data_IF_585051769940
#
_entry.id   IF_585051769940
#
_cell.length_a   1.000
_cell.length_b   1.000
_cell.length_c   1.000
_cell.angle_alpha   90.00
_cell.angle_beta   90.00
_cell.angle_gamma   90.00
#
_symmetry.space_group_name_H-M   'P 1'
#
loop_
_entity.id
_entity.type
_entity.pdbx_description
1 polymer ?
#
# COMPACT_ATOMS: atom_id res chain seq x y z
N UNK A 1 6.04 19.43 -34.70
CA UNK A 1 6.87 19.17 -33.74
C UNK A 1 6.63 17.76 -33.07
N UNK A 2 7.13 16.47 -33.19
CA UNK A 2 6.64 15.56 -32.42
C UNK A 2 7.41 15.52 -30.96
N UNK A 3 6.61 16.15 -29.99
CA UNK A 3 6.60 15.39 -28.95
C UNK A 3 7.00 13.61 -28.37
N UNK A 4 8.39 13.32 -28.48
CA UNK A 4 8.50 11.78 -28.08
C UNK A 4 8.46 11.93 -26.90
N UNK A 5 7.03 11.05 -26.41
CA UNK A 5 6.97 10.12 -24.97
C UNK A 5 8.24 9.24 -24.96
N UNK A 6 9.21 9.63 -24.04
CA UNK A 6 10.14 8.65 -23.74
C UNK A 6 9.43 7.66 -22.61
N UNK A 7 9.09 6.72 -23.64
CA UNK A 7 8.61 4.97 -23.06
C UNK A 7 9.76 4.52 -22.55
N UNK A 8 10.64 4.40 -21.68
CA UNK A 8 11.86 3.72 -21.04
C UNK A 8 11.27 2.76 -20.81
N UNK A 9 11.53 1.49 -21.52
CA UNK A 9 11.45 0.35 -21.37
C UNK A 9 12.39 -0.24 -21.17
N UNK A 10 12.66 -0.49 -19.56
CA UNK A 10 13.56 -1.64 -19.18
C UNK A 10 13.27 -2.78 -19.45
N UNK A 11 13.75 -3.46 -19.84
CA UNK A 11 13.73 -4.94 -20.76
C UNK A 11 14.72 -5.29 -19.58
N UNK A 12 14.32 -5.90 -18.53
CA UNK A 12 15.31 -7.06 -17.36
C UNK A 12 15.39 -8.00 -18.49
N UNK A 13 15.84 -9.08 -18.51
CA UNK A 13 15.92 -10.28 -18.85
C UNK A 13 15.62 -11.09 -17.72
N UNK A 14 14.35 -11.70 -17.55
CA UNK A 14 13.98 -12.77 -16.72
C UNK A 14 14.40 -14.19 -16.96
N UNK A 15 15.05 -14.85 -16.13
CA UNK A 15 15.14 -16.32 -16.14
C UNK A 15 13.88 -16.75 -15.68
N UNK A 16 13.02 -17.55 -16.70
CA UNK A 16 11.77 -18.05 -16.47
C UNK A 16 12.03 -18.94 -15.52
N UNK A 17 11.39 -19.11 -14.38
CA UNK A 17 11.15 -20.14 -13.36
C UNK A 17 9.56 -19.54 -12.76
N UNK A 18 8.53 -20.27 -13.22
CA UNK A 18 7.54 -20.08 -12.44
C UNK A 18 7.73 -19.61 -10.96
N UNK A 19 7.51 -18.54 -10.51
CA UNK A 19 7.62 -18.16 -9.07
C UNK A 19 6.03 -17.71 -8.38
N UNK A 20 5.02 -18.82 -8.20
CA UNK A 20 4.03 -18.39 -7.74
C UNK A 20 4.43 -17.56 -6.45
N UNK A 21 4.47 -15.91 -6.40
CA UNK A 21 5.13 -15.23 -5.21
C UNK A 21 4.60 -15.19 -4.49
N UNK A 22 4.48 -15.75 -3.13
CA UNK A 22 3.92 -15.37 -2.22
C UNK A 22 3.90 -14.21 -1.48
N UNK A 23 3.28 -13.39 -1.51
CA UNK A 23 3.67 -12.14 -1.36
C UNK A 23 2.14 -11.86 0.13
N UNK A 24 3.08 -11.05 0.67
CA UNK A 24 2.86 -10.37 2.12
C UNK A 24 3.18 -8.66 2.09
N UNK A 25 1.84 -8.16 2.50
CA UNK A 25 2.28 -6.89 3.03
C UNK A 25 1.27 -6.62 4.67
N UNK A 26 1.07 -5.53 4.31
CA UNK A 26 0.65 -5.18 5.97
C UNK A 26 -0.18 -3.54 5.88
N UNK A 27 -1.14 -3.38 5.86
CA UNK A 27 -1.72 -1.79 6.04
C UNK A 27 -2.17 -1.33 7.27
N UNK A 28 -2.20 -0.78 8.16
CA UNK A 28 -2.66 -0.32 9.18
C UNK A 28 -2.77 1.26 9.34
N UNK A 29 -4.11 1.85 9.68
CA UNK A 29 -4.79 2.74 9.51
C UNK A 29 -4.95 3.31 11.34
N UNK A 30 -4.70 3.96 12.00
CA UNK A 30 -4.73 4.70 13.02
C UNK A 30 -5.51 6.43 13.27
N UNK A 31 -6.82 5.91 13.41
CA UNK A 31 -7.51 7.90 13.68
C UNK A 31 -7.11 8.16 15.31
N UNK A 32 -6.96 9.11 15.36
CA UNK A 32 -6.92 9.83 16.77
C UNK A 32 -7.30 10.54 16.86
N UNK A 33 -7.20 10.65 18.50
CA UNK A 33 -8.87 11.90 18.75
C UNK A 33 -7.66 13.37 18.60
N UNK A 34 -6.44 13.42 18.94
CA UNK A 34 -6.22 14.88 19.14
C UNK A 34 -4.64 15.26 17.87
N UNK A 35 -4.42 14.00 17.32
CA UNK A 35 -3.37 14.49 16.38
C UNK A 35 -3.79 13.91 15.06
N UNK A 36 -4.82 13.42 14.63
CA UNK A 36 -5.51 12.77 13.25
C UNK A 36 -5.08 11.31 12.63
N UNK A 37 -5.03 11.28 11.45
CA UNK A 37 -4.96 10.10 11.09
C UNK A 37 -3.98 9.46 10.50
N UNK A 38 -3.10 8.80 11.35
CA UNK A 38 -1.54 7.92 10.42
C UNK A 38 -1.95 6.48 9.64
N UNK A 39 -1.46 6.52 8.80
CA UNK A 39 -0.93 4.91 7.97
C UNK A 39 0.37 4.35 8.52
N UNK A 40 0.41 3.49 8.13
CA UNK A 40 1.37 2.26 8.01
C UNK A 40 1.30 1.06 6.91
N UNK A 41 2.44 1.33 6.32
CA UNK A 41 2.29 0.27 5.15
C UNK A 41 3.73 -0.51 4.63
N UNK A 42 3.93 -1.93 4.42
CA UNK A 42 5.09 -2.91 4.42
C UNK A 42 5.13 -3.57 2.99
N UNK A 43 5.99 -3.17 2.18
CA UNK A 43 5.95 -3.73 0.66
C UNK A 43 7.02 -5.31 1.28
N UNK A 44 6.31 -6.62 1.33
CA UNK A 44 7.20 -7.47 1.57
C UNK A 44 6.87 -8.61 0.33
N UNK A 45 8.39 -8.60 -0.24
CA UNK A 45 8.76 -9.10 -1.94
C UNK A 45 9.47 -10.62 -2.10
N UNK A 46 9.86 -10.88 -2.29
CA UNK A 46 10.80 -11.96 -3.14
C UNK A 46 11.52 -11.35 -3.86
N UNK A 47 12.06 -10.30 -4.21
CA UNK A 47 12.95 -9.38 -4.88
C UNK A 47 12.77 -7.54 -4.21
N UNK A 48 13.86 -7.47 -5.14
CA UNK A 48 13.77 -5.48 -4.74
C UNK A 48 13.02 -4.93 -5.91
N UNK A 49 11.82 -3.89 -5.80
CA UNK A 49 11.10 -3.60 -6.20
C UNK A 49 11.46 -2.05 -7.02
N UNK A 50 12.74 -1.77 -6.85
CA UNK A 50 13.10 -0.26 -7.41
C UNK A 50 12.31 0.71 -6.70
N UNK A 51 11.85 1.11 -5.80
CA UNK A 51 10.46 1.87 -5.28
C UNK A 51 11.38 3.49 -5.70
N UNK A 52 9.98 4.32 -6.10
CA UNK A 52 10.37 5.82 -6.72
C UNK A 52 9.12 6.34 -5.82
N UNK A 53 9.45 7.44 -5.51
CA UNK A 53 8.62 8.51 -5.36
C UNK A 53 8.27 9.19 -6.19
N UNK A 54 6.75 9.44 -6.77
CA UNK A 54 6.48 10.18 -8.05
C UNK A 54 5.15 11.39 -7.61
N UNK A 55 5.45 11.92 -8.24
CA UNK A 55 4.25 13.29 -7.92
C UNK A 55 3.40 13.45 -9.03
N UNK A 56 2.23 13.54 -9.17
CA UNK A 56 1.47 13.25 -9.96
C UNK A 56 0.73 14.96 -10.35
N UNK A 57 1.21 16.13 -11.17
CA UNK A 57 0.34 17.41 -10.43
C UNK A 57 -1.22 17.32 -10.89
N UNK A 58 -1.95 17.87 -10.13
CA UNK A 58 -3.25 18.23 -11.29
C UNK A 58 -3.41 19.03 -12.36
N UNK A 59 -4.20 18.61 -12.95
CA UNK A 59 -4.06 18.98 -14.65
C UNK A 59 -3.26 18.19 -15.71
N UNK A 60 -2.23 17.08 -15.11
CA UNK A 60 -1.38 16.31 -15.69
C UNK A 60 -2.53 14.79 -16.32
N UNK A 61 -1.99 14.54 -17.56
CA UNK A 61 -2.91 13.42 -17.98
C UNK A 61 -1.90 12.22 -17.32
N UNK A 62 -2.56 10.91 -16.77
CA UNK A 62 -2.47 9.92 -16.45
C UNK A 62 -3.11 8.61 -17.24
N UNK A 63 -2.77 7.35 -17.12
CA UNK A 63 -3.03 6.54 -18.34
C UNK A 63 -4.33 5.28 -16.87
N UNK A 64 -5.32 5.22 -17.56
CA UNK A 64 -6.79 4.25 -16.98
C UNK A 64 -5.54 3.00 -16.81
N UNK A 65 -5.59 2.37 -17.93
CA UNK A 65 -4.86 0.92 -18.28
C UNK A 65 -3.66 1.00 -19.16
N UNK A 66 -2.97 0.41 -19.17
CA UNK A 66 -1.86 0.26 -19.65
C UNK A 66 -1.91 -0.10 -21.45
N UNK A 67 -2.83 -1.58 -21.40
CA UNK A 67 -3.28 -2.17 -22.83
C UNK A 67 -4.00 -1.18 -23.63
N UNK A 68 -4.78 -0.23 -23.30
CA UNK A 68 -5.82 0.44 -24.13
C UNK A 68 -5.48 2.23 -24.20
N UNK A 69 -4.13 2.47 -23.27
CA UNK A 69 -3.82 3.91 -23.58
C UNK A 69 -4.91 4.96 -23.13
N UNK A 70 -5.89 4.79 -22.58
CA UNK A 70 -6.95 5.31 -21.94
C UNK A 70 -5.62 6.66 -21.34
N UNK A 71 -6.35 8.02 -21.55
CA UNK A 71 -5.97 8.87 -20.72
C UNK A 71 -6.78 9.83 -19.62
N UNK A 72 -6.87 9.80 -18.54
CA UNK A 72 -7.55 11.02 -17.64
C UNK A 72 -6.87 12.36 -17.36
N UNK A 73 -7.20 12.94 -17.24
CA UNK A 73 -6.70 14.13 -16.36
C UNK A 73 -7.08 14.05 -15.06
N UNK A 74 -6.09 14.21 -14.09
CA UNK A 74 -6.10 14.74 -12.69
C UNK A 74 -7.15 15.93 -12.14
N UNK A 75 -7.66 15.11 -11.32
CA UNK A 75 -8.73 16.84 -10.48
C UNK A 75 -7.50 17.07 -9.80
N UNK A 76 -6.69 16.12 -8.86
CA UNK A 76 -6.35 15.65 -7.23
C UNK A 76 -4.65 15.93 -7.88
N UNK A 77 -3.30 16.69 -7.14
CA UNK A 77 -2.33 16.12 -6.91
C UNK A 77 -2.32 14.90 -6.41
N UNK A 78 -1.25 13.84 -6.70
CA UNK A 78 -1.39 12.68 -6.12
C UNK A 78 0.52 12.18 -6.32
N UNK A 79 0.50 11.98 -4.59
CA UNK A 79 2.21 11.81 -4.34
C UNK A 79 1.83 10.63 -4.31
N UNK A 80 3.01 9.64 -4.38
CA UNK A 80 3.09 8.13 -4.07
C UNK A 80 4.44 7.42 -4.47
N UNK A 81 4.24 5.94 -3.58
CA UNK A 81 5.69 5.34 -3.59
C UNK A 81 4.98 4.52 -4.76
N UNK A 82 6.33 4.37 -5.55
CA UNK A 82 5.93 2.96 -6.91
C UNK A 82 6.50 1.98 -6.19
N UNK A 83 5.76 0.63 -7.03
CA UNK A 83 6.58 -0.55 -7.23
C UNK A 83 6.45 -1.05 -8.31
N UNK A 84 7.57 -0.90 -9.21
CA UNK A 84 7.79 -1.19 -10.62
C UNK A 84 6.95 -0.66 -11.25
N UNK A 85 7.68 1.04 -11.26
CA UNK A 85 6.63 1.96 -11.64
C UNK A 85 4.98 2.22 -11.36
N UNK A 86 4.40 1.70 -10.67
CA UNK A 86 3.12 1.94 -10.17
C UNK A 86 2.90 2.17 -8.97
N UNK A 87 2.26 3.08 -8.88
CA UNK A 87 1.99 3.64 -7.75
C UNK A 87 0.82 2.93 -6.54
N UNK A 88 1.81 2.15 -5.39
CA UNK A 88 1.01 0.87 -4.66
C UNK A 88 0.77 1.65 -3.51
N UNK A 89 1.19 2.79 -2.83
CA UNK A 89 0.81 3.53 -1.55
C UNK A 89 0.73 4.98 -1.87
N UNK A 90 0.09 6.09 -1.44
CA UNK A 90 -0.21 7.45 -1.61
C UNK A 90 -1.07 8.27 -1.14
N UNK A 91 -0.88 9.32 -1.26
CA UNK A 91 -2.15 10.86 -1.15
C UNK A 91 -2.38 11.51 -1.89
N UNK A 92 -3.38 11.83 -1.91
CA UNK A 92 -3.98 13.38 -2.81
C UNK A 92 -3.72 14.20 -1.98
N UNK A 93 -3.99 15.59 -2.66
CA UNK A 93 -4.39 17.03 -2.28
C UNK A 93 -5.34 17.16 -1.52
N UNK A 94 -6.67 16.59 -1.60
CA UNK A 94 -7.88 16.28 -0.60
C UNK A 94 -7.16 15.96 0.45
N UNK A 95 -6.49 14.37 0.49
CA UNK A 95 -6.77 13.92 1.54
C UNK A 95 -6.86 12.71 1.95
N UNK A 96 -7.30 12.33 0.63
CA UNK A 96 -7.16 10.73 0.16
C UNK A 96 -6.25 10.01 0.08
N UNK A 97 -6.31 8.88 0.50
CA UNK A 97 -4.89 8.01 0.63
C UNK A 97 -5.58 6.62 0.14
N UNK A 98 -4.89 5.77 -0.43
CA UNK A 98 -4.57 4.65 -0.48
C UNK A 98 -3.69 3.64 -0.53
N UNK A 99 -3.88 2.19 -0.57
CA UNK A 99 -3.01 1.31 -0.47
C UNK A 99 -3.24 0.03 -1.31
N UNK A 100 -2.69 -0.62 -2.37
CA UNK A 100 -3.11 -1.99 -2.56
C UNK A 100 -1.88 -3.09 -1.97
N UNK A 101 -2.16 -4.13 -1.89
CA UNK A 101 -1.58 -5.08 -1.51
C UNK A 101 -1.93 -6.29 -2.36
N UNK A 102 -1.34 -7.20 -2.85
CA UNK A 102 -1.83 -8.37 -3.75
C UNK A 102 -2.69 -9.08 -3.63
N UNK A 103 -3.82 -9.68 -4.02
CA UNK A 103 -4.79 -10.62 -3.93
C UNK A 103 -5.32 -11.31 -4.65
N UNK A 104 -4.54 -12.82 -4.56
CA UNK A 104 -4.64 -13.95 -5.40
C UNK A 104 -6.42 -14.40 -5.51
N UNK A 105 -7.38 -13.97 -4.86
CA UNK A 105 -8.87 -14.05 -5.01
C UNK A 105 -9.21 -12.95 -6.01
N UNK A 106 -8.48 -12.06 -6.31
CA UNK A 106 -9.33 -11.15 -7.32
C UNK A 106 -9.38 -11.83 -8.92
N UNK A 107 -10.62 -11.36 -9.14
CA UNK A 107 -11.44 -11.68 -10.22
C UNK A 107 -10.85 -11.80 -11.36
N UNK A 108 -10.52 -12.61 -12.05
CA UNK A 108 -9.65 -12.96 -13.36
C UNK A 108 -9.97 -12.09 -14.95
N UNK A 109 -11.31 -11.51 -15.02
CA UNK A 109 -12.14 -10.94 -15.82
C UNK A 109 -10.68 -10.19 -16.24
N UNK A 110 -9.94 -10.27 -17.51
CA UNK A 110 -9.69 -9.59 -18.48
C UNK A 110 -10.11 -8.04 -18.81
N UNK A 111 -9.52 -7.43 -19.06
CA UNK A 111 -10.00 -6.11 -19.67
C UNK A 111 -9.98 -6.11 -21.16
N UNK A 112 -11.17 -5.88 -21.79
CA UNK A 112 -11.87 -6.16 -22.58
C UNK A 112 -12.13 -4.79 -24.01
N UNK A 113 -12.40 -3.72 -22.93
CA UNK A 113 -13.02 -2.67 -23.34
C UNK A 113 -12.09 -1.65 -23.35
N UNK A 114 -12.33 -0.44 -24.15
CA UNK A 114 -11.01 0.53 -23.84
C UNK A 114 -11.41 1.56 -23.09
N UNK A 115 -13.14 1.53 -22.24
CA UNK A 115 -13.33 1.66 -20.99
C UNK A 115 -13.07 1.41 -19.56
N UNK A 116 -12.61 0.50 -19.62
CA UNK A 116 -12.16 -0.67 -18.30
C UNK A 116 -11.18 0.19 -17.85
N UNK A 117 -10.97 0.15 -16.39
CA UNK A 117 -9.99 0.38 -15.68
C UNK A 117 -9.21 -0.95 -15.18
N UNK A 118 -8.05 -0.76 -15.46
CA UNK A 118 -6.95 -1.71 -15.24
C UNK A 118 -6.50 -1.82 -13.96
N UNK A 119 -6.39 -2.88 -13.04
CA UNK A 119 -5.90 -3.16 -11.93
C UNK A 119 -4.32 -2.25 -11.72
N UNK A 120 -3.41 -2.05 -12.19
CA UNK A 120 -2.37 -1.52 -12.03
C UNK A 120 -2.38 0.13 -12.18
N UNK A 121 -2.92 0.62 -12.58
CA UNK A 121 -3.28 2.22 -12.78
C UNK A 121 -4.85 2.32 -11.26
N UNK A 122 -5.35 1.42 -11.60
CA UNK A 122 -6.74 1.95 -10.06
C UNK A 122 -6.24 2.57 -9.32
N UNK A 123 -5.72 2.54 -8.27
CA UNK A 123 -5.34 3.19 -7.36
C UNK A 123 -4.92 4.53 -7.67
N UNK A 124 -4.11 5.00 -8.56
CA UNK A 124 -3.69 5.97 -9.76
C UNK A 124 -4.95 6.80 -9.59
N UNK A 125 -5.72 6.05 -10.28
CA UNK A 125 -7.04 6.94 -10.51
C UNK A 125 -8.00 7.48 -9.37
N UNK A 126 -8.22 6.79 -8.43
CA UNK A 126 -8.98 6.78 -7.45
C UNK A 126 -8.64 8.04 -7.11
N UNK A 127 -7.08 8.28 -6.73
CA UNK A 127 -6.58 9.31 -5.64
C UNK A 127 -6.73 10.67 -6.86
N UNK A 128 -6.24 10.18 -7.95
CA UNK A 128 -6.53 11.11 -8.72
C UNK A 128 -8.01 11.86 -9.17
N UNK A 129 -9.00 11.45 -8.68
CA UNK A 129 -10.43 12.03 -9.67
C UNK A 129 -11.19 12.41 -8.02
N UNK A 130 -11.30 11.25 -6.92
CA UNK A 130 -11.40 11.22 -5.81
C UNK A 130 -11.04 12.05 -4.77
N UNK A 131 -11.94 12.77 -3.76
CA UNK A 131 -11.48 13.63 -2.83
C UNK A 131 -11.45 13.05 -1.31
N UNK A 132 -12.90 11.93 -0.89
CA UNK A 132 -13.24 11.46 -0.17
C UNK A 132 -13.52 9.81 0.01
N UNK A 133 -13.02 9.06 0.74
CA UNK A 133 -13.67 7.09 0.84
C UNK A 133 -14.86 7.23 0.13
N UNK A 134 -16.36 7.87 0.67
CA UNK A 134 -17.45 7.82 -0.37
C UNK A 134 -17.14 8.07 -1.55
N UNK A 135 -16.44 8.49 -1.95
CA UNK A 135 -16.95 9.30 -3.43
C UNK A 135 -16.13 8.25 -4.47
N UNK A 136 -15.06 7.51 -3.47
CA UNK A 136 -14.21 6.61 -4.27
C UNK A 136 -15.01 5.37 -3.99
N UNK A 137 -15.92 4.91 -3.27
CA UNK A 137 -16.23 3.87 -3.06
C UNK A 137 -17.47 3.75 -3.96
N UNK A 138 -18.08 5.07 -3.89
CA UNK A 138 -19.50 4.57 -4.88
C UNK A 138 -18.89 4.85 -6.35
N UNK A 139 -17.89 5.21 -6.60
CA UNK A 139 -17.27 4.92 -8.40
C UNK A 139 -16.88 3.25 -8.45
N UNK A 140 -16.46 2.78 -7.37
CA UNK A 140 -16.00 1.71 -7.51
C UNK A 140 -16.97 0.35 -7.61
N UNK A 141 -17.95 1.13 -6.94
CA UNK A 141 -19.16 -0.35 -7.33
C UNK A 141 -19.91 -0.07 -8.41
N UNK A 142 -19.79 0.63 -9.21
CA UNK A 142 -19.92 0.48 -10.56
C UNK A 142 -18.88 0.60 -11.67
N UNK A 143 -17.94 0.89 -11.23
CA UNK A 143 -16.82 0.31 -12.33
C UNK A 143 -15.86 -0.04 -11.14
N UNK A 144 -15.49 -1.56 -11.00
CA UNK A 144 -14.95 -2.10 -10.57
C UNK A 144 -13.31 -2.56 -11.49
N UNK A 145 -12.31 -2.58 -10.69
CA UNK A 145 -10.95 -2.85 -11.48
C UNK A 145 -11.27 -4.13 -12.16
N UNK A 146 -10.80 -4.18 -13.65
CA UNK A 146 -10.03 -5.54 -14.11
C UNK A 146 -8.70 -5.67 -14.42
N UNK A 147 -8.43 -7.18 -14.25
CA UNK A 147 -6.96 -7.66 -14.32
C UNK A 147 -6.49 -7.21 -15.28
N UNK A 148 -5.30 -6.29 -14.79
CA UNK A 148 -4.58 -6.26 -15.79
C UNK A 148 -2.90 -6.95 -16.30
N UNK A 149 -2.51 -6.84 -17.39
CA UNK A 149 -1.10 -7.89 -17.90
C UNK A 149 -0.36 -6.66 -18.78
N UNK A 150 0.87 -7.36 -18.60
CA UNK A 150 1.77 -6.66 -19.34
C UNK A 150 2.46 -7.35 -20.26
N UNK A 151 2.43 -6.78 -21.31
CA UNK A 151 3.35 -7.97 -22.64
C UNK A 151 4.59 -8.61 -21.98
N UNK A 152 4.68 -9.39 -21.89
CA UNK A 152 5.86 -10.12 -21.58
C UNK A 152 6.28 -10.41 -20.25
N UNK A 153 5.30 -9.89 -19.43
CA UNK A 153 5.15 -10.45 -18.22
C UNK A 153 4.14 -11.71 -17.38
N UNK A 154 4.53 -12.81 -17.41
CA UNK A 154 3.74 -13.75 -17.09
C UNK A 154 2.90 -13.85 -15.75
N UNK A 155 2.68 -12.54 -15.05
CA UNK A 155 2.59 -12.25 -13.62
C UNK A 155 1.21 -12.04 -14.09
N UNK A 156 0.18 -11.88 -13.55
CA UNK A 156 -1.37 -11.50 -13.78
C UNK A 156 -1.30 -10.84 -12.31
N UNK A 157 -1.64 -9.43 -12.39
CA UNK A 157 -1.76 -8.28 -11.53
C UNK A 157 -2.70 -8.08 -10.66
N UNK A 158 -2.86 -9.25 -9.51
CA UNK A 158 -4.53 -9.08 -8.89
C UNK A 158 -3.94 -8.06 -7.78
N UNK A 159 -4.72 -7.66 -6.87
CA UNK A 159 -5.13 -7.25 -5.99
C UNK A 159 -6.23 -6.24 -5.18
N UNK A 160 -5.91 -6.55 -4.34
CA UNK A 160 -6.99 -5.35 -3.22
C UNK A 160 -6.57 -4.15 -2.66
N UNK A 161 -7.39 -3.31 -2.39
CA UNK A 161 -7.31 -1.82 -1.98
C UNK A 161 -7.71 -1.48 -0.64
N UNK A 162 -6.95 -0.36 -0.10
CA UNK A 162 -7.67 0.21 1.37
C UNK A 162 -7.74 1.30 0.69
N UNK A 163 -8.70 2.11 1.22
CA UNK A 163 -8.59 3.38 1.09
C UNK A 163 -9.06 3.99 2.49
N UNK A 164 -8.57 5.67 2.49
CA UNK A 164 -8.27 6.02 3.81
C UNK A 164 -8.54 7.32 3.63
N UNK A 165 -8.80 8.35 4.52
CA UNK A 165 -9.17 9.91 4.36
C UNK A 165 -9.12 10.55 5.41
N UNK A 166 -8.94 12.05 5.55
CA UNK A 166 -8.34 12.87 7.06
C UNK A 166 -9.60 12.91 7.95
N UNK A 167 -10.68 12.09 8.04
CA UNK A 167 -11.83 12.51 8.63
C UNK A 167 -11.80 10.69 9.19
N UNK A 168 -10.59 10.02 9.12
CA UNK A 168 -10.61 8.68 9.60
C UNK A 168 -11.49 7.71 8.78
N UNK A 169 -12.15 7.81 8.13
CA UNK A 169 -13.10 7.16 7.18
C UNK A 169 -12.16 5.88 6.21
N UNK A 170 -12.67 4.77 5.79
CA UNK A 170 -11.94 3.54 5.84
C UNK A 170 -12.57 2.55 4.61
N UNK A 171 -12.12 2.30 3.73
CA UNK A 171 -12.76 1.18 2.80
C UNK A 171 -11.90 0.05 2.71
N UNK A 172 -11.86 -0.87 2.89
CA UNK A 172 -10.80 -2.59 2.26
C UNK A 172 -12.06 -2.50 1.13
N UNK A 173 -11.41 -2.89 -0.14
CA UNK A 173 -12.28 -3.57 -1.24
C UNK A 173 -11.85 -4.51 -2.05
N UNK A 174 -12.20 -5.82 -2.17
CA UNK A 174 -11.97 -6.88 -2.69
C UNK A 174 -12.89 -7.45 -4.03
N UNK A 175 -12.00 -7.23 -4.88
CA UNK A 175 -12.61 -8.02 -6.77
C UNK A 175 -12.87 -9.24 -6.68
N UNK A 176 -14.10 -9.58 -6.51
CA UNK A 176 -14.65 -11.03 -6.39
C UNK A 176 -15.38 -11.09 -8.12
N UNK A 177 -15.76 -12.65 -8.86
CA UNK A 177 -16.63 -13.19 -9.90
C UNK A 177 -18.12 -12.01 -9.47
N UNK A 178 -18.39 -11.80 -8.31
CA UNK A 178 -19.89 -11.47 -7.81
C UNK A 178 -19.73 -9.57 -7.88
N UNK A 179 -18.73 -9.30 -8.41
CA UNK A 179 -18.20 -7.47 -8.08
C UNK A 179 -17.90 -7.52 -6.65
N UNK A 180 -17.31 -6.34 -6.92
CA UNK A 180 -16.25 -5.43 -5.40
C UNK A 180 -17.51 -6.01 -4.02
N UNK A 181 -16.17 -6.55 -3.36
CA UNK A 181 -16.86 -6.35 -1.98
C UNK A 181 -16.10 -5.35 -1.34
N UNK A 182 -16.91 -4.86 -0.58
CA UNK A 182 -16.46 -3.55 -0.01
C UNK A 182 -16.83 -3.33 1.73
N UNK A 183 -15.60 -3.46 2.51
CA UNK A 183 -16.20 -2.97 4.24
C UNK A 183 -15.59 -1.70 4.03
N UNK A 184 -17.05 -1.21 4.54
CA UNK A 184 -16.49 0.63 4.91
C UNK A 184 -17.12 1.06 6.24
N UNK A 185 -15.58 1.29 6.88
CA UNK A 185 -16.34 2.31 7.81
C UNK A 185 -14.83 2.54 8.74
N UNK A 186 -14.86 2.91 9.88
CA UNK A 186 -13.87 3.61 10.30
C UNK A 186 -13.48 2.36 11.24
N UNK A 187 -13.90 0.85 11.53
CA UNK A 187 -13.45 0.16 12.12
C UNK A 187 -12.79 -0.90 11.18
N UNK A 188 -12.55 -0.78 9.78
CA UNK A 188 -11.70 -1.58 9.38
C UNK A 188 -10.32 -1.10 9.01
N UNK A 189 -9.44 -1.21 10.06
CA UNK A 189 -7.96 -0.49 10.13
C UNK A 189 -6.91 -1.52 9.73
N UNK A 190 -6.80 -2.74 9.45
CA UNK A 190 -6.30 -3.44 9.53
C UNK A 190 -6.23 -4.10 8.04
N UNK A 191 -5.39 -4.17 7.03
CA UNK A 191 -5.34 -5.09 6.02
C UNK A 191 -4.35 -6.19 5.53
N UNK A 192 -3.91 -6.76 5.25
CA UNK A 192 -3.02 -7.94 4.96
C UNK A 192 -3.66 -8.56 3.89
N UNK A 193 -2.67 -9.62 3.13
CA UNK A 193 -3.24 -10.45 1.85
C UNK A 193 -3.80 -11.80 2.69
N UNK A 194 -4.00 -12.69 1.37
CA UNK A 194 -5.34 -13.72 1.96
C UNK A 194 -5.14 -14.03 3.40
N UNK A 195 -6.30 -14.26 3.40
CA UNK A 195 -7.68 -15.12 3.28
C UNK A 195 -8.42 -14.21 2.53
N UNK A 196 -9.95 -13.75 2.28
CA UNK A 196 -10.73 -12.97 2.27
C UNK A 196 -10.96 -12.19 3.76
N UNK A 197 -11.16 -11.08 3.74
CA UNK A 197 -10.99 -10.59 4.55
C UNK A 197 -12.71 -10.83 5.72
N UNK A 198 -13.35 -11.27 5.25
CA UNK A 198 -14.75 -11.64 6.29
C UNK A 198 -13.78 -12.75 7.07
N UNK A 199 -12.73 -13.64 6.45
CA UNK A 199 -12.58 -14.52 6.97
C UNK A 199 -11.01 -14.04 8.17
N UNK A 200 -10.28 -13.01 7.71
CA UNK A 200 -10.27 -12.40 8.63
C UNK A 200 -10.25 -12.14 9.98
N UNK A 201 -11.32 -11.25 9.66
CA UNK A 201 -12.50 -10.50 10.98
C UNK A 201 -12.99 -11.70 11.99
N UNK A 202 -13.02 -13.12 10.97
CA UNK A 202 -13.91 -13.83 12.06
C UNK A 202 -12.28 -14.68 13.17
N UNK A 203 -10.87 -14.61 12.07
CA UNK A 203 -9.91 -15.19 13.04
C UNK A 203 -9.69 -14.43 13.97
N UNK A 204 -9.50 -12.95 13.79
CA UNK A 204 -9.58 -11.99 14.94
C UNK A 204 -10.72 -12.47 16.17
N UNK A 205 -11.84 -12.27 15.55
CA UNK A 205 -13.16 -12.84 16.88
C UNK A 205 -12.82 -14.15 17.95
N UNK A 206 -11.90 -15.26 16.74
CA UNK A 206 -12.02 -16.24 17.83
C UNK A 206 -10.70 -16.20 18.46
N UNK A 207 -9.33 -15.15 18.12
CA UNK A 207 -8.37 -14.88 18.56
C UNK A 207 -8.43 -13.87 19.97
N UNK A 208 -9.46 -13.31 20.16
CA UNK A 208 -9.99 -12.47 21.75
C UNK A 208 -10.22 -13.17 22.38
N UNK A 209 -10.53 -14.58 22.37
CA UNK A 209 -10.85 -14.98 23.66
C UNK A 209 -9.40 -15.96 24.49
N UNK A 210 -8.56 -16.01 23.41
CA UNK A 210 -6.86 -16.07 24.04
C UNK A 210 -6.39 -13.86 24.62
N UNK A 211 -6.67 -12.75 23.91
CA UNK A 211 -6.47 -12.23 24.58
C UNK A 211 -6.22 -11.69 25.82
N UNK A 212 -6.97 -12.32 26.45
CA UNK A 212 -7.51 -11.98 28.38
C UNK A 212 -8.49 -10.77 28.94
N UNK A 213 -9.23 -10.64 27.53
CA UNK A 213 -10.03 -9.41 28.10
C UNK A 213 -11.07 -9.61 29.17
N UNK A 214 -10.83 -10.24 30.49
CA UNK A 214 -11.10 -10.69 31.36
C UNK A 214 -10.54 -9.78 32.28
N UNK A 215 -10.78 -8.40 32.83
CA UNK A 215 -10.76 -7.51 34.02
C UNK A 215 -9.94 -8.31 34.89
N UNK A 216 -8.60 -7.76 35.18
CA UNK A 216 -7.53 -8.15 35.89
C UNK A 216 -6.57 -9.55 35.96
N UNK A 217 -7.29 -9.84 34.99
CA UNK A 217 -6.35 -11.46 34.52
C UNK A 217 -5.07 -10.98 33.44
N UNK A 218 -3.59 -10.72 34.00
CA UNK A 218 -2.83 -11.60 33.10
C UNK A 218 -2.62 -13.02 33.03
N UNK A 219 -3.59 -13.24 32.27
CA UNK A 219 -3.30 -14.63 31.91
C UNK A 219 -2.26 -14.75 30.96
N UNK A 220 -1.44 -16.32 32.12
CA UNK A 220 -0.06 -16.31 31.26
C UNK A 220 -0.39 -17.40 29.98
N UNK A 221 -1.68 -17.18 29.19
CA UNK A 221 -1.88 -17.42 28.24
C UNK A 221 -1.72 -16.42 27.13
N UNK A 222 -1.86 -14.99 27.63
CA UNK A 222 -1.45 -13.98 26.50
C UNK A 222 0.16 -13.51 26.67
N UNK A 223 0.30 -14.71 26.13
CA UNK A 223 1.52 -14.85 25.22
C UNK A 223 1.89 -13.98 23.71
N UNK A 224 0.43 -12.93 23.94
CA UNK A 224 1.04 -12.04 22.44
C UNK A 224 -0.26 -12.70 21.25
N UNK A 225 0.16 -12.48 19.85
CA UNK A 225 -0.23 -12.92 18.81
C UNK A 225 0.82 -13.91 17.92
N UNK A 226 1.31 -14.88 18.87
CA UNK A 226 2.68 -15.46 17.91
C UNK A 226 3.22 -14.43 16.78
N UNK A 227 4.55 -14.23 16.60
CA UNK A 227 4.98 -13.30 15.52
C UNK A 227 4.93 -14.42 14.29
N UNK A 228 4.49 -14.04 13.14
CA UNK A 228 4.79 -15.34 11.94
C UNK A 228 4.52 -14.20 10.49
N UNK A 229 5.40 -14.85 9.48
CA UNK A 229 4.89 -14.00 8.43
C UNK A 229 3.89 -13.88 7.82
N UNK A 230 2.70 -15.32 8.12
CA UNK A 230 1.80 -15.36 7.24
C UNK A 230 0.66 -14.29 7.76
N UNK A 231 -0.11 -13.98 6.53
CA UNK A 231 -1.47 -12.83 6.60
C UNK A 231 -2.04 -13.04 7.54
N UNK A 232 -2.59 -14.06 7.91
CA UNK A 232 -3.62 -14.55 8.87
C UNK A 232 -2.80 -14.07 10.46
N UNK A 233 -1.71 -14.08 10.82
CA UNK A 233 -0.85 -14.07 11.87
C UNK A 233 -0.83 -13.07 12.75
N UNK A 234 -0.29 -12.00 10.64
CA UNK A 234 0.37 -10.87 10.69
C UNK A 234 -1.69 -9.61 11.59
N UNK A 235 -2.37 -10.07 10.71
CA UNK A 235 -3.16 -9.61 10.47
C UNK A 235 -3.70 -9.26 12.13
N UNK A 236 -4.18 -10.55 12.59
CA UNK A 236 -4.54 -11.02 14.53
C UNK A 236 -3.41 -9.86 14.97
N UNK A 237 -2.22 -10.39 14.98
CA UNK A 237 -0.56 -9.60 15.22
C UNK A 237 -1.13 -7.93 15.92
N UNK A 238 -1.42 -7.37 14.38
CA UNK A 238 -1.85 -5.85 14.07
C UNK A 238 -2.97 -5.11 14.98
N UNK A 239 -3.78 -6.21 14.48
CA UNK A 239 -5.48 -6.51 15.34
C UNK A 239 -5.20 -6.21 16.83
N UNK A 240 -4.65 -6.53 17.27
CA UNK A 240 -4.38 -6.72 18.83
C UNK A 240 -3.64 -5.41 19.56
N UNK A 241 -2.47 -5.78 18.45
CA UNK A 241 -1.90 -4.15 19.39
C UNK A 241 -2.09 -2.78 18.74
N UNK A 242 -2.80 -2.97 17.77
CA UNK A 242 -3.65 -1.43 17.19
C UNK A 242 -4.39 -1.00 18.29
N UNK A 243 -5.59 -2.10 18.75
CA UNK A 243 -6.44 -1.94 20.35
C UNK A 243 -5.43 -1.09 21.63
N UNK A 244 -4.35 -1.11 21.46
CA UNK A 244 -3.29 -1.02 23.04
C UNK A 244 -2.60 0.19 22.54
N UNK A 245 -2.36 0.86 21.51
CA UNK A 245 -1.86 2.30 21.13
C UNK A 245 -2.88 3.30 22.12
N UNK A 246 -1.78 4.05 22.55
CA UNK A 246 -1.99 5.29 23.08
C UNK A 246 -2.23 6.27 23.22
N UNK A 247 -2.65 7.09 23.07
CA UNK A 247 -2.76 8.80 22.24
C UNK A 247 -1.07 8.93 21.81
N UNK A 248 -0.75 9.71 20.68
CA UNK A 248 0.60 10.07 20.71
C UNK A 248 0.52 11.68 21.24
N UNK A 249 1.56 11.28 21.54
CA UNK A 249 2.47 13.24 22.09
C UNK A 249 2.94 14.08 20.86
N UNK A 250 2.96 12.91 19.72
CA UNK A 250 3.41 14.44 18.42
C UNK A 250 3.09 13.26 17.19
N UNK A 251 3.51 13.77 16.25
CA UNK A 251 2.85 13.06 14.79
C UNK A 251 4.30 12.19 14.55
N UNK A 252 5.95 12.42 14.44
CA UNK A 252 6.45 11.48 14.86
C UNK A 252 6.10 10.67 15.97
N UNK A 253 5.95 10.76 16.93
CA UNK A 253 5.56 9.81 18.05
C UNK A 253 4.52 8.55 17.45
N UNK A 254 3.46 8.89 16.92
CA UNK A 254 2.65 8.57 16.29
C UNK A 254 2.70 7.53 15.20
N UNK A 255 3.55 8.27 14.12
CA UNK A 255 4.22 7.20 13.47
C UNK A 255 5.29 6.20 14.03
N UNK A 256 6.04 6.50 14.64
CA UNK A 256 6.99 5.77 15.39
C UNK A 256 5.83 4.49 15.97
N UNK A 257 4.90 4.73 16.90
CA UNK A 257 4.25 3.78 17.39
C UNK A 257 3.01 2.83 16.24
N UNK A 258 2.93 3.42 15.45
CA UNK A 258 2.27 2.81 14.71
C UNK A 258 3.16 1.58 13.27
N UNK A 259 4.62 2.13 13.48
CA UNK A 259 5.70 1.76 12.97
C UNK A 259 5.67 0.11 13.49
N UNK A 260 5.77 0.46 14.86
CA UNK A 260 6.14 -0.99 16.38
C UNK A 260 5.31 -2.00 15.92
N UNK A 261 4.44 -1.42 15.53
CA UNK A 261 3.12 -2.70 15.14
C UNK A 261 3.07 -3.28 14.00
N UNK A 262 3.40 -2.32 12.74
CA UNK A 262 3.72 -3.03 11.50
C UNK A 262 4.75 -3.93 11.98
N UNK A 263 4.09 -5.72 11.42
CA UNK A 263 5.00 -6.39 11.38
C UNK A 263 6.17 -6.72 10.41
N UNK A 264 7.25 -6.65 10.73
CA UNK A 264 8.32 -6.90 9.51
C UNK A 264 8.53 -8.00 9.60
N UNK A 265 9.08 -8.69 7.88
CA UNK A 265 9.61 -10.22 7.68
C UNK A 265 10.84 -9.87 7.37
N UNK A 266 11.56 -10.75 8.19
CA UNK A 266 13.04 -10.99 8.56
C UNK A 266 13.82 -11.80 6.67
N UNK A 267 15.07 -10.95 6.41
CA UNK A 267 15.49 -11.20 5.01
C UNK A 267 16.15 -12.81 5.26
N UNK A 268 16.02 -13.40 4.19
CA UNK A 268 16.64 -14.49 4.57
C UNK A 268 15.74 -15.85 5.22
N UNK A 269 14.72 -15.42 5.45
CA UNK A 269 13.76 -16.34 6.33
C UNK A 269 12.89 -17.25 5.23
N UNK A 270 12.91 -18.74 5.24
CA UNK A 270 12.14 -19.07 4.49
C UNK A 270 10.58 -18.97 4.66
N UNK A 271 9.73 -18.58 4.01
CA UNK A 271 8.16 -17.91 5.44
C UNK A 271 7.32 -18.68 4.28
N UNK A 272 7.36 -19.52 3.02
CA UNK A 272 6.26 -20.41 2.53
C UNK A 272 6.45 -21.47 1.38
N UNK A 273 6.03 -22.61 1.76
CA UNK A 273 6.52 -23.38 0.32
C UNK A 273 5.77 -22.85 -0.77
N UNK A 274 6.51 -22.83 -1.76
CA UNK A 274 6.08 -22.60 -3.14
C UNK A 274 6.74 -24.14 -4.48
N UNK A 275 5.41 -24.82 -4.50
CA UNK A 275 6.18 -25.74 -5.72
C UNK A 275 6.68 -26.85 -4.73
N UNK A 276 6.78 -26.97 -3.43
CA UNK A 276 7.94 -27.78 -2.92
C UNK A 276 9.54 -27.24 -2.30
N UNK A 277 9.40 -26.19 -2.56
CA UNK A 277 10.80 -25.25 -2.20
C UNK A 277 10.23 -24.14 -1.00
N UNK A 278 10.64 -24.16 -0.16
CA UNK A 278 10.76 -23.05 0.84
C UNK A 278 11.01 -21.78 0.27
N UNK A 279 10.42 -20.71 -0.20
CA UNK A 279 10.92 -19.23 -0.76
C UNK A 279 10.57 -18.74 0.34
N UNK A 280 11.33 -17.02 0.32
CA UNK A 280 11.37 -16.47 1.14
C UNK A 280 10.74 -15.10 1.10
N UNK A 281 9.97 -14.44 1.20
CA UNK A 281 9.75 -13.15 1.13
C UNK A 281 10.30 -12.09 2.32
N UNK A 282 11.08 -10.92 2.18
CA UNK A 282 11.09 -10.53 3.33
C UNK A 282 10.81 -8.98 3.13
N UNK A 283 10.68 -8.04 4.11
CA UNK A 283 9.76 -6.38 3.80
C UNK A 283 10.98 -5.61 3.16
N UNK A 284 10.47 -5.21 2.24
CA UNK A 284 11.79 -4.21 1.45
C UNK A 284 11.30 -3.00 2.08
N UNK A 285 10.36 -2.45 1.95
CA UNK A 285 10.15 -0.82 2.64
C UNK A 285 9.05 -1.24 4.00
N UNK A 286 9.18 -0.14 4.86
CA UNK A 286 8.26 -0.02 5.53
C UNK A 286 7.81 1.82 5.62
N UNK A 287 6.48 2.25 4.70
CA UNK A 287 6.25 3.47 5.24
C UNK A 287 5.45 4.00 6.05
N UNK A 288 5.30 5.52 6.60
CA UNK A 288 3.98 5.74 7.65
C UNK A 288 4.44 7.13 7.28
N UNK A 289 3.24 7.37 7.31
CA UNK A 289 2.34 8.90 7.16
C UNK A 289 1.21 9.36 7.59
N UNK A 290 1.40 10.53 7.77
CA UNK A 290 0.09 11.30 8.85
C UNK A 290 -0.71 12.40 7.66
N UNK A 291 -1.85 11.99 7.25
CA UNK A 291 -2.56 12.26 6.47
C UNK A 291 -2.72 13.83 6.18
N UNK A 292 -3.16 14.65 7.27
CA UNK A 292 -3.11 16.05 7.81
C UNK A 292 -1.94 16.28 7.82
N UNK A 293 -0.80 16.37 8.04
CA UNK A 293 0.10 16.94 7.65
C UNK A 293 1.22 16.63 6.34
N UNK A 294 1.30 15.40 5.57
CA UNK A 294 1.92 14.91 4.68
C UNK A 294 3.33 14.40 5.35
N UNK A 295 3.99 14.65 6.82
CA UNK A 295 4.61 13.98 7.25
C UNK A 295 4.77 12.70 7.16
N UNK A 296 6.32 12.10 6.33
CA UNK A 296 6.25 10.47 6.05
C UNK A 296 7.53 10.30 6.93
N UNK A 297 7.56 9.10 6.97
CA UNK A 297 8.75 8.03 7.36
C UNK A 297 8.95 6.94 7.05
N UNK A 298 9.90 6.72 5.94
CA UNK A 298 10.33 5.87 5.17
C UNK A 298 11.35 4.79 5.75
N UNK A 299 11.60 3.69 6.00
CA UNK A 299 12.66 2.22 6.26
C UNK A 299 12.65 1.51 4.91
N UNK A 300 13.86 1.24 4.48
CA UNK A 300 14.21 0.48 3.65
C UNK A 300 15.60 -0.06 3.73
N UNK A 301 15.26 -1.36 3.82
CA UNK A 301 16.57 -2.66 3.67
C UNK A 301 16.65 -3.91 3.04
N UNK A 302 17.37 -3.95 2.26
CA UNK A 302 17.69 -4.70 1.50
C UNK A 302 18.81 -5.48 0.94
N UNK A 303 19.71 -6.25 1.11
CA UNK A 303 21.21 -6.63 1.43
C UNK A 303 22.09 -5.73 2.16
N UNK A 304 22.82 -4.80 1.35
CA UNK A 304 23.85 -3.88 1.92
C UNK A 304 23.12 -2.77 1.85
N UNK A 305 21.69 -2.88 1.07
CA UNK A 305 21.05 -1.24 0.96
C UNK A 305 20.41 -1.13 1.97
N UNK A 306 20.33 0.21 2.86
CA UNK A 306 19.46 0.53 4.27
C UNK A 306 19.55 1.95 3.99
N UNK A 307 18.24 2.44 3.74
CA UNK A 307 18.05 3.66 4.50
C UNK A 307 16.92 4.33 5.06
N UNK A 308 17.05 5.22 5.99
CA UNK A 308 15.58 5.71 6.43
C UNK A 308 15.50 7.14 6.10
N UNK A 309 14.35 6.99 5.84
CA UNK A 309 14.03 8.99 5.01
C UNK A 309 13.41 9.48 5.86
N UNK A 310 13.01 11.14 5.63
CA UNK A 310 11.73 11.84 6.39
C UNK A 310 11.60 12.68 5.16
N UNK A 311 10.06 12.86 4.11
CA UNK A 311 9.74 13.95 3.78
C UNK A 311 8.50 14.16 3.71
N UNK A 312 7.83 15.32 3.44
CA UNK A 312 6.30 15.41 3.14
C UNK A 312 5.71 15.72 1.94
N UNK A 313 5.21 14.91 1.56
CA UNK A 313 4.26 14.79 0.68
C UNK A 313 3.34 16.03 0.15
N UNK A 314 2.69 16.32 1.38
CA UNK A 314 2.01 18.29 1.17
C UNK A 314 3.01 19.14 -0.13
N UNK A 315 4.28 19.25 0.66
CA UNK A 315 5.17 19.96 0.69
C UNK A 315 5.55 19.70 -0.93
N UNK A 316 5.81 18.50 -1.61
CA UNK A 316 5.66 18.10 -2.77
C UNK A 316 4.92 18.31 -3.41
N UNK A 317 3.85 18.08 -3.26
CA UNK A 317 2.33 18.48 -4.16
C UNK A 317 2.30 19.82 -4.64
N UNK A 318 2.87 20.98 -2.88
CA UNK A 318 2.65 22.16 -3.43
C UNK A 318 3.74 22.76 -4.46
N UNK A 319 4.85 22.05 -5.11
CA UNK A 319 6.08 22.73 -5.87
C UNK A 319 5.04 22.64 -7.05
N UNK A 320 3.92 21.91 -6.93
CA UNK A 320 3.69 21.59 -8.28
C UNK A 320 4.09 21.17 -9.48
N UNK A 321 5.20 20.51 -9.38
CA UNK A 321 6.35 20.06 -10.21
C UNK A 321 6.02 18.15 -10.38
N UNK A 322 5.75 18.42 -11.38
CA UNK A 322 6.29 16.48 -12.03
C UNK A 322 7.29 15.87 -11.22
N UNK A 323 7.25 14.69 -10.58
CA UNK A 323 8.52 14.27 -9.75
C UNK A 323 8.79 12.51 -10.24
N UNK A 324 9.79 12.11 -10.53
CA UNK A 324 9.87 10.73 -10.43
C UNK A 324 11.64 10.52 -9.46
N UNK A 325 11.31 10.19 -8.39
CA UNK A 325 12.77 10.17 -7.84
C UNK A 325 13.17 8.84 -6.93
N UNK A 326 14.01 8.99 -7.09
CA UNK A 326 14.15 7.12 -6.67
C UNK A 326 14.68 7.08 -5.55
N UNK A 327 14.08 5.93 -4.49
CA UNK A 327 14.03 6.22 -3.02
C UNK A 327 15.26 5.46 -2.77
N UNK A 328 15.77 4.49 -2.73
CA UNK A 328 16.91 4.20 -2.51
C UNK A 328 18.10 4.06 -3.52
N UNK A 329 19.41 5.32 -3.06
CA UNK A 329 20.37 5.67 -3.55
C UNK A 329 21.23 5.93 -2.77
N UNK A 330 22.80 5.43 -3.19
CA UNK A 330 24.14 5.72 -2.24
C UNK A 330 24.04 6.75 -1.07
N UNK A 331 24.24 7.13 0.19
CA UNK A 331 24.06 8.23 1.26
C UNK A 331 23.00 9.17 1.24
N UNK A 332 21.74 8.90 0.47
CA UNK A 332 20.37 9.27 0.86
C UNK A 332 19.70 8.67 2.44
N UNK A 333 19.93 9.35 2.76
CA UNK A 333 19.24 9.54 4.48
C UNK A 333 18.72 11.48 5.24
N UNK A 334 17.85 10.65 6.26
CA UNK A 334 17.35 12.01 6.94
C UNK A 334 16.29 12.54 5.93
N UNK A 335 16.42 13.89 6.20
CA UNK A 335 15.45 14.74 5.70
C UNK A 335 15.52 15.21 4.11
N UNK A 336 14.77 14.86 3.05
CA UNK A 336 15.24 14.79 2.03
C UNK A 336 14.11 15.40 0.86
N UNK A 337 12.96 16.16 1.57
CA UNK A 337 11.65 16.72 1.16
C UNK A 337 12.49 17.52 -0.05
N UNK A 338 13.20 18.82 0.04
CA UNK A 338 13.57 19.36 -0.97
C UNK A 338 14.45 19.02 -2.16
N UNK A 339 15.59 17.96 -1.57
CA UNK A 339 16.11 16.82 -3.01
C UNK A 339 15.03 16.40 -3.31
N UNK A 340 14.19 15.91 -3.50
CA UNK A 340 12.79 15.52 -4.19
C UNK A 340 12.02 16.63 -4.52
N UNK A 341 12.21 17.23 -4.43
CA UNK A 341 11.73 18.89 -5.09
C UNK A 341 12.43 19.26 -6.00
N UNK A 342 13.65 19.10 -5.67
CA UNK A 342 14.60 20.29 -7.00
C UNK A 342 14.89 19.12 -7.97
N UNK A 343 14.80 17.82 -7.74
CA UNK A 343 14.51 16.62 -9.24
C UNK A 343 13.59 16.80 -10.30
N UNK A 344 12.47 17.84 -9.86
CA UNK A 344 11.28 17.97 -10.51
C UNK A 344 11.26 18.59 -11.62
N UNK A 345 10.76 18.81 -12.61
CA UNK A 345 10.12 19.34 -13.89
C UNK A 345 9.24 20.18 -13.32
#
# INVERSE_FOLDING_TARGET
MNKKVLSSAIIATFSIGMVTAAEACTRLLWDTESNGTFVSRTIDWSEQTDPHLVNLPKSNSYLTHFAHNNQLTAKFDVTGTTTYGVITDGINSAGLSGNVLYDRGMATEESTQSDDFGSLNYLTHLLAQFATVDQAVAFIEENPAKTDFIEGVPIRIALHISLQDTSGDSAIIEFREEGPRIWHGKQYTVMTNQPDYDQHLANVERSKRGWGEQENQYSQTNLGTGGNANPEDRFIHSSYYMGHLTEPSSIINGMLKLDSVTYKIPHDAPNVPIDGVMAGYATEYAVNYHLQSGETLMRYQWGDDYTQLQYNMKEIQASGKQIEFKLVQPGLIGEVTQQIIESGR
#
